data_IF_880024852369
#
_entry.id   IF_880024852369
#
_cell.length_a   1.000
_cell.length_b   1.000
_cell.length_c   1.000
_cell.angle_alpha   90.00
_cell.angle_beta   90.00
_cell.angle_gamma   90.00
#
_symmetry.space_group_name_H-M   'P 1'
#
loop_
_entity.id
_entity.type
_entity.pdbx_description
1 polymer ?
#
# COMPACT_ATOMS: atom_id res chain seq x y z
N UNK A 1 -14.79 78.52 -20.88
CA UNK A 1 -14.14 77.72 -22.38
C UNK A 1 -13.36 77.04 -22.42
N UNK A 2 -12.63 75.21 -23.27
CA UNK A 2 -12.35 74.35 -22.83
C UNK A 2 -12.65 73.63 -21.75
N UNK A 3 -13.68 72.30 -22.14
CA UNK A 3 -13.44 71.07 -23.09
C UNK A 3 -12.80 69.78 -22.47
N UNK A 4 -13.92 69.00 -21.54
CA UNK A 4 -13.72 67.80 -21.68
C UNK A 4 -12.41 66.93 -22.11
N UNK A 5 -11.63 65.94 -22.04
CA UNK A 5 -11.72 64.89 -22.15
C UNK A 5 -11.74 63.36 -20.77
N UNK A 6 -12.85 62.99 -20.74
CA UNK A 6 -12.74 61.46 -19.55
C UNK A 6 -11.52 60.34 -20.44
N UNK A 7 -10.61 60.26 -20.15
CA UNK A 7 -10.34 58.32 -20.61
C UNK A 7 -10.84 57.57 -20.21
N UNK A 8 -12.23 56.47 -20.60
CA UNK A 8 -12.06 55.35 -20.36
C UNK A 8 -10.66 54.86 -21.02
N UNK A 9 -10.17 53.80 -20.22
CA UNK A 9 -9.70 52.44 -20.78
C UNK A 9 -10.24 51.41 -20.48
N UNK A 10 -10.63 50.92 -21.75
CA UNK A 10 -11.45 49.93 -21.41
C UNK A 10 -10.74 48.75 -21.62
N UNK A 11 -11.36 47.30 -20.94
CA UNK A 11 -10.46 46.48 -20.61
C UNK A 11 -9.48 45.58 -21.82
N UNK A 12 -8.71 44.93 -21.69
CA UNK A 12 -8.60 43.90 -22.10
C UNK A 12 -7.88 42.50 -21.29
N UNK A 13 -8.53 41.76 -20.35
CA UNK A 13 -8.11 40.82 -19.59
C UNK A 13 -7.52 39.52 -20.68
N UNK A 14 -5.80 39.46 -21.21
CA UNK A 14 -5.58 38.60 -21.26
C UNK A 14 -5.56 37.38 -20.27
N UNK A 15 -6.91 36.15 -20.02
CA UNK A 15 -6.56 35.30 -19.53
C UNK A 15 -5.35 34.41 -19.85
N UNK A 16 -4.55 34.24 -18.46
CA UNK A 16 -3.82 33.11 -18.33
C UNK A 16 -3.87 31.62 -19.50
N UNK A 17 -3.41 31.82 -20.74
CA UNK A 17 -3.34 30.10 -20.94
C UNK A 17 -3.10 28.94 -20.54
N UNK A 18 -4.11 28.35 -19.54
CA UNK A 18 -3.57 27.48 -18.94
C UNK A 18 -3.20 26.19 -20.11
N UNK A 19 -1.75 25.96 -20.14
CA UNK A 19 -1.24 25.04 -20.98
C UNK A 19 -2.09 23.72 -20.23
N UNK A 20 -3.02 23.11 -20.89
CA UNK A 20 -2.70 21.98 -20.14
C UNK A 20 -1.38 20.64 -20.42
N UNK A 21 -0.63 21.21 -19.89
CA UNK A 21 0.55 20.59 -19.35
C UNK A 21 0.25 18.64 -20.17
N UNK A 22 -0.22 17.99 -20.71
CA UNK A 22 -0.41 16.52 -20.37
C UNK A 22 0.55 16.40 -18.89
N UNK A 23 -0.58 15.81 -18.03
CA UNK A 23 0.24 15.49 -17.13
C UNK A 23 0.01 13.73 -17.37
N UNK A 24 1.84 13.95 -17.69
CA UNK A 24 2.25 12.73 -17.78
C UNK A 24 2.23 11.77 -15.97
N UNK A 25 1.20 10.91 -16.42
CA UNK A 25 0.95 10.09 -15.23
C UNK A 25 2.31 9.38 -15.28
N UNK A 26 3.44 9.80 -14.52
CA UNK A 26 4.19 9.17 -13.99
C UNK A 26 3.55 8.47 -12.87
N UNK A 27 3.35 7.12 -12.99
CA UNK A 27 3.39 5.90 -12.36
C UNK A 27 4.07 6.36 -11.59
N UNK A 28 3.80 6.69 -9.86
CA UNK A 28 5.00 6.95 -8.94
C UNK A 28 5.25 5.30 -8.28
N UNK A 29 6.90 5.56 -8.43
CA UNK A 29 7.73 4.34 -7.67
C UNK A 29 7.07 3.93 -6.80
N UNK A 30 6.96 2.50 -5.94
CA UNK A 30 6.83 2.77 -4.44
C UNK A 30 8.43 2.01 -4.29
N UNK A 31 9.22 2.89 -3.23
CA UNK A 31 10.26 2.41 -2.75
C UNK A 31 10.01 1.31 -1.20
N UNK A 32 9.20 1.26 -0.36
CA UNK A 32 9.07 0.97 0.54
C UNK A 32 7.91 0.58 0.43
N UNK A 33 7.70 -1.07 1.52
CA UNK A 33 6.62 -1.94 1.54
C UNK A 33 6.16 -2.28 3.00
N UNK A 34 5.74 -2.22 3.74
CA UNK A 34 5.74 -2.59 4.55
C UNK A 34 4.51 -3.76 4.93
N UNK A 35 4.28 -5.32 5.43
CA UNK A 35 3.43 -6.25 5.59
C UNK A 35 3.36 -6.07 7.22
N UNK A 36 2.27 -6.33 8.02
CA UNK A 36 2.24 -6.74 9.74
C UNK A 36 0.82 -7.10 9.27
N UNK A 37 1.16 -8.32 10.09
CA UNK A 37 -0.06 -9.63 10.28
C UNK A 37 -0.20 -9.74 12.01
N UNK A 38 -1.60 -9.29 11.64
CA UNK A 38 -2.25 -9.78 13.13
C UNK A 38 -3.41 -11.15 13.25
N UNK A 39 -2.60 -11.62 14.51
CA UNK A 39 -3.48 -12.63 14.28
C UNK A 39 -4.19 -12.55 15.68
N UNK A 40 -5.74 -12.98 15.58
CA UNK A 40 -6.24 -12.82 16.93
C UNK A 40 -6.31 -13.97 17.26
N UNK A 41 -5.80 -14.46 19.02
CA UNK A 41 -5.82 -13.36 20.04
C UNK A 41 -4.04 -12.98 19.91
N UNK A 42 -3.28 -13.33 19.59
CA UNK A 42 -2.03 -13.03 19.58
C UNK A 42 -2.01 -11.62 19.67
N UNK A 43 -0.81 -11.41 20.58
CA UNK A 43 -0.31 -9.89 20.92
C UNK A 43 1.10 -10.01 20.58
N UNK A 44 1.56 -10.96 19.65
CA UNK A 44 2.75 -11.01 18.69
C UNK A 44 2.55 -10.14 17.55
N UNK A 45 2.94 -9.67 16.71
CA UNK A 45 2.68 -8.67 15.31
C UNK A 45 4.03 -9.16 14.36
N UNK A 46 4.15 -10.28 13.24
CA UNK A 46 5.08 -10.11 12.48
C UNK A 46 5.10 -8.58 11.40
N UNK A 47 5.76 -7.91 11.13
CA UNK A 47 6.06 -7.44 10.74
C UNK A 47 7.35 -7.49 8.94
N UNK A 48 7.25 -7.84 7.82
CA UNK A 48 7.79 -7.64 6.70
C UNK A 48 7.90 -6.23 5.99
N UNK A 49 9.55 -5.96 6.45
CA UNK A 49 9.69 -4.76 5.51
C UNK A 49 10.30 -4.48 4.29
N UNK A 50 10.34 -4.64 2.98
CA UNK A 50 10.64 -4.37 2.10
C UNK A 50 11.51 -3.35 1.67
N UNK A 51 12.41 -3.05 1.26
CA UNK A 51 12.70 -2.00 0.16
C UNK A 51 13.31 -2.01 -1.05
N UNK A 52 14.52 -1.23 -1.91
CA UNK A 52 14.84 -1.87 -3.40
C UNK A 52 16.35 -2.74 -3.00
N UNK A 53 16.50 -3.21 -1.83
CA UNK A 53 17.60 -4.45 -1.77
C UNK A 53 17.51 -5.08 -0.32
N UNK A 54 16.75 -4.97 0.40
CA UNK A 54 16.77 -5.81 1.46
C UNK A 54 15.04 -6.00 1.73
N UNK A 55 14.96 -7.35 2.45
CA UNK A 55 13.92 -7.57 3.29
C UNK A 55 14.28 -8.34 4.26
N UNK A 56 13.63 -7.35 5.38
CA UNK A 56 13.39 -7.46 6.86
C UNK A 56 12.35 -8.23 7.57
N UNK A 57 12.53 -9.53 8.11
CA UNK A 57 11.58 -10.11 9.34
C UNK A 57 11.39 -9.49 10.48
N UNK A 58 10.78 -8.69 11.30
CA UNK A 58 10.74 -8.23 12.50
C UNK A 58 9.62 -8.37 13.63
N UNK A 59 9.58 -8.98 15.09
CA UNK A 59 8.72 -9.31 15.71
C UNK A 59 8.51 -7.97 17.21
N UNK A 60 6.69 -7.61 16.67
CA UNK A 60 6.59 -6.40 17.43
C UNK A 60 6.14 -7.13 18.19
N UNK A 61 6.36 -7.19 19.69
CA UNK A 61 5.85 -7.10 21.10
C UNK A 61 4.58 -6.03 21.82
N UNK A 62 3.53 -6.16 21.20
CA UNK A 62 2.57 -5.24 21.98
C UNK A 62 2.59 -4.81 22.87
N UNK A 63 2.47 -6.01 23.70
CA UNK A 63 2.45 -5.21 25.07
C UNK A 63 4.15 -4.81 25.91
N UNK A 64 5.30 -5.09 25.42
CA UNK A 64 6.54 -4.60 25.77
C UNK A 64 6.65 -3.84 24.75
N UNK A 65 5.87 -3.17 23.61
CA UNK A 65 6.67 -2.07 22.59
C UNK A 65 7.86 -2.28 22.10
N UNK A 66 8.44 -3.69 22.61
CA UNK A 66 9.78 -3.87 21.98
C UNK A 66 9.77 -4.16 20.41
N UNK A 67 11.00 -3.89 19.36
CA UNK A 67 11.09 -4.71 18.35
C UNK A 67 11.86 -5.41 18.40
N UNK A 68 12.41 -6.47 17.40
CA UNK A 68 13.00 -7.55 17.79
C UNK A 68 13.57 -7.91 16.07
N UNK A 69 14.65 -7.93 15.21
CA UNK A 69 14.81 -8.16 14.02
C UNK A 69 14.87 -9.82 14.55
N UNK A 70 13.86 -10.48 13.41
CA UNK A 70 14.00 -11.82 13.61
C UNK A 70 15.17 -12.40 12.28
N UNK A 71 15.43 -11.72 11.24
CA UNK A 71 16.14 -11.94 10.13
C UNK A 71 16.19 -11.16 9.12
N UNK A 72 17.48 -10.67 8.49
CA UNK A 72 17.35 -10.10 7.05
C UNK A 72 18.10 -10.72 5.81
N UNK A 73 17.27 -10.58 4.95
CA UNK A 73 17.99 -10.97 3.67
C UNK A 73 18.49 -9.54 2.25
N UNK A 74 19.82 -9.90 1.66
CA UNK A 74 19.44 -9.19 0.09
C UNK A 74 18.36 -9.84 -0.14
N UNK A 75 18.07 -9.01 -1.30
CA UNK A 75 16.45 -9.56 -2.27
C UNK A 75 16.83 -8.99 -3.62
N UNK A 76 16.51 -9.78 -4.44
CA UNK A 76 16.74 -8.67 -6.24
C UNK A 76 15.28 -8.43 -6.47
N UNK A 77 15.18 -7.30 -6.30
CA UNK A 77 14.00 -6.31 -6.27
C UNK A 77 13.29 -6.12 -7.59
N UNK A 78 13.53 -6.71 -8.46
CA UNK A 78 13.79 -6.78 -10.16
C UNK A 78 12.20 -7.23 -10.40
N UNK A 79 11.91 -8.40 -9.63
CA UNK A 79 10.36 -8.85 -9.23
C UNK A 79 9.59 -7.91 -8.48
N UNK A 80 10.15 -6.99 -7.42
CA UNK A 80 8.74 -6.04 -6.75
C UNK A 80 8.19 -4.75 -7.64
N UNK A 81 9.33 -4.01 -8.50
CA UNK A 81 8.67 -3.66 -9.54
C UNK A 81 7.31 -3.82 -10.03
N UNK A 82 7.06 -4.82 -10.47
CA UNK A 82 6.32 -5.88 -11.17
C UNK A 82 4.58 -5.66 -9.76
N UNK A 83 4.76 -5.56 -8.85
CA UNK A 83 3.81 -5.39 -7.67
C UNK A 83 3.11 -3.97 -7.67
N UNK A 84 3.97 -2.79 -8.09
CA UNK A 84 3.58 -1.30 -7.86
C UNK A 84 2.14 -1.27 -8.63
N UNK A 85 2.17 -1.83 -9.77
CA UNK A 85 0.62 -1.95 -10.78
C UNK A 85 -0.30 -2.22 -9.69
N UNK A 86 -0.19 -3.19 -8.88
CA UNK A 86 -1.02 -4.11 -8.44
C UNK A 86 -1.51 -3.34 -7.63
N UNK A 87 -0.25 -3.06 -6.60
CA UNK A 87 -0.89 -2.21 -5.01
C UNK A 87 -0.84 -1.25 -5.14
N UNK A 88 -0.80 -0.37 -6.14
CA UNK A 88 -1.56 0.69 -6.63
C UNK A 88 -3.27 0.65 -6.93
N UNK A 89 -3.36 0.35 -7.13
CA UNK A 89 -4.78 -0.45 -7.78
C UNK A 89 -6.06 -0.84 -6.49
N UNK A 90 -5.09 -0.67 -5.52
CA UNK A 90 -6.36 -0.84 -3.98
C UNK A 90 -6.60 0.76 -3.83
N UNK A 91 -8.14 0.80 -3.76
CA UNK A 91 -8.99 1.63 -3.94
C UNK A 91 -9.77 1.83 -2.93
N UNK A 92 -9.75 0.57 -1.66
CA UNK A 92 -10.25 0.86 -0.14
C UNK A 92 -9.22 0.68 0.77
N UNK A 93 -9.33 1.09 2.10
CA UNK A 93 -8.43 1.48 2.81
C UNK A 93 -8.77 0.13 3.81
N UNK A 94 -9.68 -0.54 3.56
CA UNK A 94 -10.15 -1.53 3.94
C UNK A 94 -11.30 -2.87 3.33
N UNK A 95 -10.07 -3.73 3.08
CA UNK A 95 -11.32 -5.31 2.21
C UNK A 95 -11.42 -6.67 3.71
N UNK A 96 -12.82 -6.62 3.84
CA UNK A 96 -13.35 -7.44 4.69
C UNK A 96 -14.43 -8.67 4.44
N UNK A 97 -13.89 -9.40 4.86
CA UNK A 97 -15.13 -11.00 4.69
C UNK A 97 -16.07 -10.74 6.10
N UNK A 98 -17.28 -10.02 6.01
CA UNK A 98 -18.02 -9.27 7.38
C UNK A 98 -18.47 -10.75 7.93
N UNK A 99 -18.67 -12.12 7.35
CA UNK A 99 -19.04 -13.20 7.91
C UNK A 99 -17.77 -13.85 8.84
N UNK A 100 -16.74 -13.26 9.03
CA UNK A 100 -15.81 -13.97 9.72
C UNK A 100 -15.15 -12.62 10.70
N UNK A 101 -15.70 -12.61 11.89
CA UNK A 101 -15.45 -11.34 12.96
C UNK A 101 -14.12 -11.78 13.80
N UNK A 102 -13.21 -12.79 13.42
CA UNK A 102 -12.14 -13.15 14.25
C UNK A 102 -11.72 -13.86 13.48
N UNK A 103 -10.17 -13.70 12.91
CA UNK A 103 -9.44 -14.10 12.61
C UNK A 103 -7.95 -13.15 12.42
N UNK A 104 -7.51 -13.59 10.67
CA UNK A 104 -6.23 -12.86 10.78
C UNK A 104 -6.64 -11.95 10.09
N UNK A 105 -5.49 -10.42 10.07
CA UNK A 105 -5.60 -9.06 9.75
C UNK A 105 -4.70 -8.84 9.13
N UNK A 106 -4.16 -8.56 8.28
CA UNK A 106 -2.90 -8.30 7.57
C UNK A 106 -3.31 -6.80 6.75
N UNK A 107 -2.13 -6.24 7.28
CA UNK A 107 -2.08 -4.54 7.15
C UNK A 107 -1.01 -4.55 6.23
N UNK A 108 -1.18 -3.65 5.20
CA UNK A 108 -0.12 -3.86 3.80
C UNK A 108 -0.10 -1.87 4.16
N UNK A 109 1.13 -1.49 4.20
CA UNK A 109 1.69 -0.47 4.22
C UNK A 109 2.78 0.13 2.96
N UNK A 110 2.49 1.30 2.34
CA UNK A 110 3.56 1.51 1.30
C UNK A 110 3.52 2.85 1.35
N UNK A 111 4.83 3.43 0.72
CA UNK A 111 5.65 4.73 0.22
C UNK A 111 5.30 4.96 -1.11
N UNK A 112 4.76 5.86 -1.70
CA UNK A 112 4.79 6.34 -3.15
C UNK A 112 5.70 7.39 -3.12
N UNK A 113 6.16 7.10 -4.43
CA UNK A 113 7.43 8.49 -4.43
C UNK A 113 7.11 9.92 -4.19
N UNK A 114 5.98 9.85 -4.02
CA UNK A 114 5.03 11.32 -3.59
C UNK A 114 5.74 11.66 -2.39
N UNK A 115 6.23 10.34 -1.28
CA UNK A 115 6.45 9.92 0.08
C UNK A 115 4.69 10.32 0.88
N UNK A 116 3.89 9.86 -0.03
CA UNK A 116 2.05 9.40 0.54
C UNK A 116 2.61 8.17 1.34
N UNK A 117 2.05 7.87 2.36
CA UNK A 117 2.26 6.40 3.14
C UNK A 117 0.90 5.98 2.51
N UNK A 118 0.23 5.19 2.30
CA UNK A 118 -0.91 4.51 1.79
C UNK A 118 -0.63 3.38 2.96
N UNK A 119 -2.09 3.02 3.94
CA UNK A 119 -1.93 1.90 4.67
C UNK A 119 -3.47 1.52 3.65
N UNK A 120 -3.77 -0.44 3.31
CA UNK A 120 -4.59 -1.27 3.32
C UNK A 120 -4.81 -2.24 3.84
N UNK A 121 -6.16 -2.29 4.79
CA UNK A 121 -6.17 -3.99 5.38
C UNK A 121 -7.32 -4.73 5.04
N UNK A 122 -6.84 -5.87 5.13
CA UNK A 122 -7.25 -7.01 4.85
C UNK A 122 -7.72 -7.93 5.90
N UNK A 123 -8.84 -8.06 6.53
CA UNK A 123 -9.27 -8.80 7.35
C UNK A 123 -10.36 -10.02 6.63
N UNK A 124 -9.50 -11.28 7.09
CA UNK A 124 -10.13 -12.28 6.46
C UNK A 124 -10.48 -12.72 5.10
N UNK A 125 -9.79 -11.60 4.27
CA UNK A 125 -10.08 -11.24 2.58
C UNK A 125 -8.88 -11.85 1.48
N UNK A 126 -9.56 -12.40 0.72
CA UNK A 126 -8.57 -12.38 -0.51
C UNK A 126 -8.53 -11.79 -1.66
N UNK A 127 -7.14 -10.90 -1.73
CA UNK A 127 -7.18 -10.12 -3.10
C UNK A 127 -5.51 -10.35 -3.83
N UNK A 128 -5.83 -10.19 -4.88
CA UNK A 128 -4.99 -11.15 -5.92
C UNK A 128 -3.79 -10.44 -5.69
N UNK A 129 -3.59 -8.81 -5.49
CA UNK A 129 -2.44 -7.92 -5.61
C UNK A 129 -1.35 -8.20 -4.28
N UNK A 130 -2.12 -8.62 -2.81
CA UNK A 130 -2.31 -8.93 -1.54
C UNK A 130 -1.39 -10.66 -1.80
N UNK A 131 -1.88 -11.19 -2.54
CA UNK A 131 -1.24 -12.46 -2.51
C UNK A 131 0.06 -12.45 -3.43
N UNK A 132 0.33 -11.83 -4.47
CA UNK A 132 1.09 -11.34 -5.15
C UNK A 132 2.33 -10.81 -4.46
N UNK A 133 2.49 -9.38 -3.42
CA UNK A 133 3.35 -9.44 -2.09
C UNK A 133 3.69 -10.75 -1.50
N UNK A 134 2.62 -11.31 -1.01
CA UNK A 134 2.98 -12.26 0.05
C UNK A 134 4.37 -13.66 -0.80
N UNK A 135 3.35 -13.78 -2.21
CA UNK A 135 4.42 -14.68 -2.46
C UNK A 135 5.83 -14.18 -2.86
N UNK A 136 5.69 -13.23 -3.14
CA UNK A 136 7.32 -12.29 -2.86
C UNK A 136 7.93 -12.49 -1.50
N UNK A 137 6.98 -12.32 -0.48
CA UNK A 137 7.96 -12.05 0.48
C UNK A 137 8.32 -14.25 1.22
N UNK A 138 7.34 -14.70 0.52
CA UNK A 138 7.18 -15.87 1.57
C UNK A 138 8.61 -17.12 0.57
N UNK A 139 8.71 -16.57 -0.63
CA UNK A 139 9.90 -17.16 -1.43
C UNK A 139 11.33 -16.36 -1.10
N UNK A 140 11.25 -15.32 -0.36
CA UNK A 140 12.67 -14.65 0.47
C UNK A 140 12.95 -14.90 1.63
N UNK A 141 12.09 -15.64 2.42
CA UNK A 141 12.21 -15.94 3.93
C UNK A 141 12.20 -16.88 4.37
N UNK A 142 13.02 -17.72 5.44
CA UNK A 142 12.77 -18.90 5.42
C UNK A 142 11.33 -19.39 5.97
N UNK A 143 10.80 -21.01 5.95
CA UNK A 143 9.81 -21.43 6.02
C UNK A 143 9.33 -21.22 7.23
N UNK A 144 9.84 -20.88 8.20
CA UNK A 144 9.64 -20.32 9.69
C UNK A 144 8.87 -19.13 10.09
N UNK A 145 9.35 -18.00 8.96
CA UNK A 145 8.68 -16.61 8.59
C UNK A 145 7.70 -17.05 7.52
N UNK A 146 7.40 -17.75 7.08
CA UNK A 146 6.33 -17.68 5.41
C UNK A 146 5.00 -17.75 6.68
N UNK A 147 4.27 -16.42 5.48
CA UNK A 147 2.70 -15.82 5.58
C UNK A 147 1.44 -17.20 5.12
N UNK A 148 0.94 -17.90 6.05
CA UNK A 148 -0.13 -18.83 5.66
C UNK A 148 -0.60 -17.59 5.12
N UNK A 149 -1.16 -17.90 3.77
CA UNK A 149 -2.24 -16.90 2.85
C UNK A 149 -3.29 -17.97 2.21
N UNK A 150 -4.17 -18.89 2.80
CA UNK A 150 -4.65 -19.49 1.49
C UNK A 150 -5.70 -18.97 0.79
N UNK A 151 -5.62 -19.22 -0.51
CA UNK A 151 -6.30 -18.13 -1.48
C UNK A 151 -7.51 -19.08 -1.31
N UNK A 152 -7.78 -20.21 -1.50
CA UNK A 152 -9.54 -21.03 -1.32
C UNK A 152 -10.06 -21.37 -0.49
N UNK A 153 -9.33 -21.49 0.45
CA UNK A 153 -10.11 -21.20 1.72
C UNK A 153 -10.99 -19.55 1.75
N UNK A 154 -9.65 -18.63 1.93
CA UNK A 154 -10.82 -17.10 2.05
C UNK A 154 -11.53 -16.65 0.67
N UNK A 155 -11.48 -17.39 -0.12
CA UNK A 155 -12.34 -17.31 -1.43
C UNK A 155 -13.72 -18.02 -1.32
N UNK A 156 -13.20 -19.25 -0.66
CA UNK A 156 -14.66 -20.38 -0.31
C UNK A 156 -15.25 -19.69 1.06
N UNK A 157 -14.31 -18.65 1.98
CA UNK A 157 -15.60 -18.47 3.28
C UNK A 157 -16.06 -16.84 2.74
N UNK A 158 -15.32 -16.02 1.27
CA UNK A 158 -16.04 -14.87 0.76
C UNK A 158 -17.35 -15.32 0.29
N UNK A 159 -17.55 -16.24 -0.52
CA UNK A 159 -18.75 -16.94 -0.99
C UNK A 159 -20.01 -17.36 -0.39
N UNK A 160 -19.47 -18.21 1.32
CA UNK A 160 -20.34 -18.59 2.29
C UNK A 160 -21.06 -16.82 2.64
N UNK A 161 -20.55 -16.05 2.67
CA UNK A 161 -21.01 -14.62 2.88
C UNK A 161 -22.00 -13.99 2.24
N UNK A 162 -22.92 -14.42 1.80
CA UNK A 162 -24.20 -14.13 1.27
C UNK A 162 -25.51 -13.59 2.15
#
# INVERSE_FOLDING_TARGET
MRILIIVLIAMAGTLPKCNKGKVSATSGLIEKVSLSIHQYPMKEVLIYDTDSSSLRVRLLNNSLGVDSLLAERQVDLKGFQIYESDISKFDQELYANQCIQDGQVITLAFMKNDSTLRKVRFSNYYHEGLEKVINFINSNVDSVYSISYNRDQLIGEMKKCK
#
